data_IF_373130287002
#
_entry.id   IF_373130287002
#
_cell.length_a   1.000
_cell.length_b   1.000
_cell.length_c   1.000
_cell.angle_alpha   90.00
_cell.angle_beta   90.00
_cell.angle_gamma   90.00
#
_symmetry.space_group_name_H-M   'P 1'
#
loop_
_entity.id
_entity.type
_entity.pdbx_description
1 polymer ?
#
# COMPACT_ATOMS: atom_id res chain seq x y z
N UNK A 1 -3.77 -2.69 6.75
CA UNK A 1 -4.74 -3.56 6.11
C UNK A 1 -4.03 -4.83 5.52
N UNK A 2 -5.15 -5.41 4.88
CA UNK A 2 -4.52 -6.45 4.14
C UNK A 2 -4.54 -5.38 2.26
N UNK A 3 -5.00 -4.58 2.04
CA UNK A 3 -4.40 -3.99 0.76
C UNK A 3 -3.77 -3.19 0.70
N UNK A 4 -3.05 -2.20 1.68
CA UNK A 4 -1.91 -1.64 2.30
C UNK A 4 -0.44 -2.39 1.87
N UNK A 5 -0.67 -3.00 2.78
CA UNK A 5 0.94 -4.24 2.80
C UNK A 5 0.81 -5.02 1.08
N UNK A 6 -0.36 -5.57 0.95
CA UNK A 6 -0.47 -6.00 -0.71
C UNK A 6 0.19 -5.12 -1.86
N UNK A 7 -0.69 -3.65 -1.84
CA UNK A 7 0.05 -2.79 -2.65
C UNK A 7 1.33 -2.48 -2.42
N UNK A 8 1.99 -2.63 -1.22
CA UNK A 8 3.42 -2.22 -0.73
C UNK A 8 4.54 -3.51 -0.70
N UNK A 9 3.96 -4.38 -1.36
CA UNK A 9 4.84 -5.40 -1.59
C UNK A 9 5.57 -5.61 -2.92
N UNK A 10 5.71 -4.56 -3.31
CA UNK A 10 6.46 -3.91 -4.74
C UNK A 10 7.34 -3.16 -3.47
N UNK A 11 8.56 -3.10 -2.96
CA UNK A 11 9.96 -2.72 -2.29
C UNK A 11 10.60 -1.73 -3.09
N UNK A 12 10.22 -0.67 -2.94
CA UNK A 12 11.42 0.68 -3.36
C UNK A 12 12.70 0.61 -2.51
N UNK A 13 13.65 0.83 -2.74
CA UNK A 13 14.96 1.61 -2.49
C UNK A 13 14.69 2.86 -1.66
N UNK A 14 14.01 3.08 -0.74
CA UNK A 14 13.86 4.54 -0.59
C UNK A 14 14.91 5.08 0.49
N UNK A 15 15.54 4.38 0.67
CA UNK A 15 16.52 5.10 1.30
C UNK A 15 18.03 5.61 0.70
N UNK A 16 18.47 4.96 -0.41
CA UNK A 16 19.28 5.92 -1.42
C UNK A 16 18.51 6.37 -2.78
N UNK A 17 17.82 5.92 -3.24
CA UNK A 17 16.70 5.56 -4.70
C UNK A 17 17.74 5.25 -5.48
N UNK A 18 18.05 3.96 -5.34
CA UNK A 18 19.18 3.34 -6.39
C UNK A 18 17.60 2.12 -6.58
N UNK A 19 17.42 2.48 -7.80
CA UNK A 19 16.03 1.76 -8.43
C UNK A 19 16.60 -0.18 -9.01
N UNK A 20 17.82 -0.08 -8.96
CA UNK A 20 18.27 -1.34 -9.34
C UNK A 20 18.35 -2.18 -8.20
N UNK A 21 17.72 -1.84 -7.18
CA UNK A 21 17.54 -2.73 -5.80
C UNK A 21 16.05 -2.33 -5.25
N UNK A 22 15.58 -1.83 -5.90
CA UNK A 22 14.04 -2.10 -5.81
C UNK A 22 13.50 -3.98 -6.03
N UNK A 23 13.03 -4.08 -5.20
CA UNK A 23 12.69 -5.80 -4.97
C UNK A 23 10.81 -5.81 -5.68
N UNK A 24 10.66 -7.28 -5.94
CA UNK A 24 8.90 -7.52 -5.93
C UNK A 24 8.60 -8.83 -5.08
N UNK A 25 8.12 -8.09 -3.52
CA UNK A 25 7.93 -9.58 -2.80
C UNK A 25 7.19 -10.85 -3.17
N UNK A 26 6.05 -10.17 -4.25
CA UNK A 26 5.25 -11.16 -4.86
C UNK A 26 6.14 -12.43 -5.26
N UNK A 27 7.47 -12.00 -5.60
CA UNK A 27 8.48 -13.32 -6.19
C UNK A 27 8.68 -14.02 -5.06
N UNK A 28 8.33 -13.62 -3.76
CA UNK A 28 9.49 -13.91 -2.43
C UNK A 28 8.57 -14.79 -1.56
N UNK A 29 9.12 -16.69 -1.96
CA UNK A 29 7.55 -17.17 -1.58
C UNK A 29 7.40 -17.27 -0.06
N UNK A 30 8.63 -16.61 0.77
CA UNK A 30 8.77 -17.56 2.41
C UNK A 30 8.05 -15.36 2.89
N UNK A 31 8.18 -14.38 1.88
CA UNK A 31 7.18 -13.23 1.99
C UNK A 31 5.81 -13.54 1.83
N UNK A 32 5.64 -14.51 0.60
CA UNK A 32 3.82 -14.95 0.84
C UNK A 32 3.35 -15.80 1.36
N UNK A 33 3.92 -16.58 2.12
CA UNK A 33 3.60 -17.76 3.59
C UNK A 33 3.38 -16.72 4.36
N UNK A 34 4.19 -15.96 5.11
CA UNK A 34 3.97 -14.82 6.26
C UNK A 34 3.02 -13.94 6.06
N UNK A 35 3.03 -13.43 4.70
CA UNK A 35 2.13 -12.39 4.44
C UNK A 35 0.40 -13.01 4.38
N UNK A 36 0.60 -13.68 3.85
CA UNK A 36 -0.94 -14.71 3.91
C UNK A 36 -1.42 -15.04 5.14
N UNK A 37 -0.31 -16.10 6.05
CA UNK A 37 -0.78 -16.21 7.57
C UNK A 37 -0.85 -14.75 8.62
N UNK A 38 -0.25 -13.77 7.82
CA UNK A 38 -0.57 -12.48 8.47
C UNK A 38 -1.90 -12.17 8.59
N UNK A 39 -2.34 -12.23 7.48
CA UNK A 39 -3.75 -11.65 6.81
C UNK A 39 -5.03 -12.86 7.21
N UNK A 40 -4.65 -13.76 7.22
CA UNK A 40 -5.69 -15.18 7.77
C UNK A 40 -6.27 -15.28 6.53
N UNK A 41 -5.40 -15.42 5.30
CA UNK A 41 -5.49 -15.77 4.10
C UNK A 41 -5.44 -17.45 3.86
N UNK A 42 -6.05 -18.23 2.58
CA UNK A 42 -5.87 -19.16 2.80
C UNK A 42 -4.31 -19.45 2.47
N UNK A 43 -3.63 -20.25 3.37
CA UNK A 43 -1.89 -20.57 3.37
C UNK A 43 -1.71 -21.74 2.27
N UNK A 44 -0.12 -21.37 2.19
CA UNK A 44 0.61 -22.73 1.08
C UNK A 44 0.19 -22.86 -0.65
N UNK A 45 -0.07 -21.62 -0.62
CA UNK A 45 -0.33 -21.14 -2.13
C UNK A 45 1.38 -20.80 -2.69
N UNK A 46 1.58 -21.46 -3.84
CA UNK A 46 2.61 -20.93 -4.76
C UNK A 46 2.23 -20.50 -6.03
N UNK A 47 1.90 -19.17 -6.52
CA UNK A 47 1.24 -18.52 -7.32
C UNK A 47 2.16 -19.05 -8.95
N UNK A 48 1.15 -19.37 -9.78
CA UNK A 48 2.27 -19.48 -11.22
C UNK A 48 2.15 -18.30 -11.87
N UNK A 49 2.74 -18.26 -12.72
CA UNK A 49 3.48 -17.44 -13.54
C UNK A 49 2.06 -16.25 -14.07
N UNK A 50 0.56 -16.98 -14.56
CA UNK A 50 -0.48 -16.36 -14.83
C UNK A 50 -1.45 -15.48 -13.34
N UNK A 51 -0.92 -16.42 -12.68
CA UNK A 51 -1.25 -15.87 -11.15
C UNK A 51 -0.93 -14.59 -10.41
N UNK A 52 0.46 -14.65 -10.99
CA UNK A 52 1.63 -13.81 -10.46
C UNK A 52 1.24 -12.71 -11.42
N UNK A 53 1.01 -12.74 -12.37
CA UNK A 53 0.82 -11.78 -13.66
C UNK A 53 -1.00 -10.55 -13.13
N UNK A 54 -1.72 -11.35 -12.62
CA UNK A 54 -3.02 -10.97 -12.01
C UNK A 54 -2.92 -10.72 -11.00
N UNK A 55 -2.16 -10.75 -9.85
CA UNK A 55 -1.59 -10.04 -8.69
C UNK A 55 -0.99 -8.47 -9.18
N UNK A 56 0.33 -8.79 -9.94
CA UNK A 56 0.37 -7.35 -10.33
C UNK A 56 -0.30 -6.26 -10.88
N UNK A 57 -1.40 -6.86 -11.68
CA UNK A 57 -2.34 -6.35 -12.59
C UNK A 57 -3.41 -5.52 -11.21
N UNK A 58 -3.48 -6.21 -10.51
CA UNK A 58 -4.14 -5.80 -9.38
C UNK A 58 -4.13 -4.94 -8.68
N UNK A 59 -2.35 -5.10 -8.56
CA UNK A 59 -1.57 -4.31 -7.66
C UNK A 59 -1.13 -2.49 -7.58
N UNK A 60 -1.13 -3.02 -9.66
CA UNK A 60 -1.00 -1.57 -9.83
C UNK A 60 -2.37 -0.95 -10.43
N UNK A 61 -3.77 -1.66 -10.65
CA UNK A 61 -4.96 -0.96 -10.57
C UNK A 61 -5.35 -0.42 -9.55
N UNK A 62 -5.13 -1.26 -8.29
CA UNK A 62 -5.17 -0.42 -6.78
C UNK A 62 -4.13 0.73 -6.32
N UNK A 63 -3.50 0.84 -7.13
CA UNK A 63 -2.24 1.81 -7.10
C UNK A 63 -2.55 3.39 -7.49
N UNK A 64 -3.11 2.90 -8.74
CA UNK A 64 -3.70 4.04 -9.49
C UNK A 64 -4.71 4.56 -8.86
N UNK A 65 -5.73 4.30 -8.38
CA UNK A 65 -6.84 4.14 -7.98
C UNK A 65 -6.59 5.30 -6.68
N UNK A 66 -5.52 4.62 -5.84
CA UNK A 66 -5.15 5.27 -4.53
C UNK A 66 -4.79 6.87 -4.89
N UNK A 67 -3.78 6.58 -6.06
CA UNK A 67 -3.37 8.51 -6.37
C UNK A 67 -4.47 8.93 -6.48
N UNK A 68 -5.67 8.57 -7.57
CA UNK A 68 -7.12 9.61 -7.30
C UNK A 68 -8.07 9.96 -6.57
N UNK A 69 -7.87 9.03 -5.56
CA UNK A 69 -8.62 9.33 -3.92
C UNK A 69 -7.30 10.14 -3.21
N UNK A 70 -6.39 10.28 -3.58
CA UNK A 70 -5.31 11.15 -2.78
C UNK A 70 -5.50 12.38 -3.10
N UNK A 71 -5.78 12.78 -4.99
CA UNK A 71 -6.16 14.06 -5.66
C UNK A 71 -7.78 14.37 -4.88
N UNK A 72 -8.56 13.98 -4.13
CA UNK A 72 -9.49 13.68 -3.96
C UNK A 72 -10.45 13.79 -5.22
N UNK A 73 -10.34 12.73 -5.94
CA UNK A 73 -11.17 11.87 -7.01
C UNK A 73 -12.09 11.02 -6.57
N UNK A 74 -13.42 10.96 -6.50
CA UNK A 74 -14.56 10.36 -6.20
C UNK A 74 -14.43 9.11 -7.40
N UNK A 75 -14.19 7.67 -6.48
CA UNK A 75 -14.59 6.29 -7.35
C UNK A 75 -15.82 6.10 -8.60
N UNK A 76 -15.77 5.75 -9.71
CA UNK A 76 -16.73 6.59 -10.31
C UNK A 76 -17.68 4.91 -10.84
N UNK A 77 -18.42 4.56 -11.22
CA UNK A 77 -19.66 2.81 -11.04
C UNK A 77 -18.20 2.16 -11.98
N UNK A 78 -17.51 2.38 -13.32
CA UNK A 78 -17.04 1.25 -13.54
C UNK A 78 -15.65 1.07 -12.80
N UNK A 79 -15.17 1.59 -12.29
CA UNK A 79 -14.28 1.63 -10.91
C UNK A 79 -14.45 0.58 -9.81
N UNK A 80 -16.22 1.02 -9.36
CA UNK A 80 -16.54 0.27 -7.87
C UNK A 80 -16.92 -1.61 -8.80
N UNK A 81 -17.16 -1.14 -10.19
CA UNK A 81 -17.73 -2.50 -10.98
C UNK A 81 -16.54 -3.36 -11.26
N UNK A 82 -15.45 -2.72 -11.71
CA UNK A 82 -14.50 -3.58 -11.63
C UNK A 82 -13.80 -4.24 -9.98
N UNK A 83 -13.95 -3.46 -8.98
CA UNK A 83 -14.21 -4.36 -7.64
C UNK A 83 -14.79 -5.45 -7.35
N UNK A 84 -16.31 -5.01 -7.87
CA UNK A 84 -16.81 -6.55 -8.18
C UNK A 84 -16.61 -7.44 -9.02
N UNK A 85 -15.93 -7.57 -9.73
CA UNK A 85 -15.36 -8.44 -10.55
C UNK A 85 -14.09 -9.54 -9.77
N UNK A 86 -13.31 -8.29 -9.52
CA UNK A 86 -12.50 -9.11 -8.10
C UNK A 86 -12.88 -10.12 -7.45
N UNK A 87 -13.85 -9.52 -6.34
CA UNK A 87 -14.73 -9.83 -5.42
C UNK A 87 -15.48 -11.61 -5.92
N UNK A 88 -16.48 -11.20 -6.76
CA UNK A 88 -17.38 -12.28 -7.87
C UNK A 88 -16.43 -13.54 -7.77
N UNK A 89 -14.96 -13.39 -8.01
CA UNK A 89 -13.99 -14.78 -8.12
C UNK A 89 -14.00 -15.49 -6.88
N UNK A 90 -14.11 -14.55 -5.48
CA UNK A 90 -13.77 -15.24 -3.90
C UNK A 90 -15.10 -15.44 -3.44
N UNK A 91 -15.90 -16.46 -3.73
CA UNK A 91 -17.51 -16.21 -2.99
C UNK A 91 -17.08 -16.27 -1.52
N UNK A 92 -17.46 -15.77 -0.58
CA UNK A 92 -17.53 -15.90 0.72
C UNK A 92 -18.86 -16.36 1.71
N UNK A 93 -19.28 -16.94 2.27
CA UNK A 93 -20.30 -17.43 2.80
C UNK A 93 -19.97 -16.80 4.76
N UNK A 94 -21.79 -16.59 4.99
CA UNK A 94 -21.94 -16.21 6.13
C UNK A 94 -21.91 -17.60 7.16
N UNK A 95 -21.05 -17.18 8.57
CA UNK A 95 -20.86 -18.01 9.23
C UNK A 95 -20.90 -17.26 10.24
N UNK A 96 -21.78 -17.51 11.96
CA UNK A 96 -21.56 -17.93 12.90
C UNK A 96 -20.30 -18.21 13.84
N UNK A 97 -19.36 -17.04 14.46
CA UNK A 97 -18.22 -17.58 15.18
C UNK A 97 -18.56 -16.40 16.34
N UNK A 98 -17.29 -17.46 17.16
CA UNK A 98 -17.01 -17.10 18.48
C UNK A 98 -16.21 -15.79 18.81
N UNK A 99 -15.72 -14.28 18.69
CA UNK A 99 -14.95 -13.85 18.78
C UNK A 99 -14.40 -13.87 20.57
N UNK A 100 -13.19 -14.54 20.72
CA UNK A 100 -12.55 -15.11 21.88
C UNK A 100 -13.36 -15.75 22.78
N UNK A 101 -14.74 -15.82 22.65
CA UNK A 101 -15.56 -16.84 23.07
C UNK A 101 -16.53 -16.01 24.08
N UNK A 102 -16.10 -14.50 23.75
CA UNK A 102 -16.72 -13.69 24.39
C UNK A 102 -18.29 -12.97 23.92
N UNK A 103 -18.37 -13.31 22.86
CA UNK A 103 -19.52 -12.56 22.01
C UNK A 103 -19.96 -13.54 20.71
N UNK A 104 -20.63 -14.18 20.15
CA UNK A 104 -20.73 -14.42 18.95
C UNK A 104 -21.11 -13.40 18.05
N UNK A 105 -20.31 -13.15 16.69
CA UNK A 105 -20.85 -12.90 15.91
C UNK A 105 -21.23 -13.09 14.14
N UNK A 106 -21.84 -12.83 13.25
CA UNK A 106 -21.81 -13.24 12.10
C UNK A 106 -20.29 -12.90 11.41
N UNK A 107 -19.50 -13.18 10.39
CA UNK A 107 -18.77 -13.27 9.68
C UNK A 107 -19.02 -14.07 8.01
N UNK A 108 -17.81 -13.00 7.50
CA UNK A 108 -17.79 -14.03 5.64
C UNK A 108 -16.48 -14.12 6.36
N UNK A 109 -16.72 -15.95 5.74
CA UNK A 109 -15.84 -16.91 5.18
C UNK A 109 -15.21 -17.00 4.06
N UNK A 110 -13.93 -17.06 4.20
CA UNK A 110 -13.61 -17.69 2.13
C UNK A 110 -13.97 -18.96 2.24
N UNK A 111 -14.81 -19.09 0.80
CA UNK A 111 -14.83 -20.65 0.17
C UNK A 111 -13.88 -21.01 -0.10
N UNK A 112 -13.28 -20.37 -1.20
CA UNK A 112 -12.15 -20.83 -1.97
C UNK A 112 -11.02 -20.80 -1.26
N UNK A 113 -9.84 -21.61 -1.78
CA UNK A 113 -8.27 -21.33 -1.21
C UNK A 113 -7.35 -21.46 -2.20
N UNK A 114 -7.54 -20.54 -3.59
CA UNK A 114 -6.41 -19.97 -4.11
C UNK A 114 -5.92 -18.71 -4.26
N UNK A 115 -5.64 -18.80 -5.27
CA UNK A 115 -5.27 -17.30 -5.88
C UNK A 115 -6.45 -16.18 -5.73
N UNK A 116 -7.11 -16.86 -6.50
CA UNK A 116 -8.43 -15.87 -7.08
C UNK A 116 -9.51 -15.42 -5.74
N UNK A 117 -9.20 -16.17 -4.41
CA UNK A 117 -10.06 -15.91 -3.31
C UNK A 117 -9.08 -15.02 -3.12
N UNK A 118 -7.78 -15.06 -2.62
CA UNK A 118 -6.86 -13.93 -2.08
C UNK A 118 -7.24 -12.66 -2.69
N UNK A 119 -7.15 -12.27 -4.46
CA UNK A 119 -7.57 -11.72 -4.88
C UNK A 119 -8.93 -11.09 -4.51
N UNK A 120 -9.88 -11.69 -4.43
CA UNK A 120 -10.96 -11.16 -3.95
C UNK A 120 -11.03 -10.36 -2.70
N UNK A 121 -10.59 -11.35 -1.14
CA UNK A 121 -10.06 -10.46 -0.21
C UNK A 121 -9.17 -9.06 -0.35
N UNK A 122 -8.43 -8.64 -1.17
CA UNK A 122 -7.77 -7.74 -1.11
C UNK A 122 -8.85 -6.61 -2.28
N UNK A 123 -9.69 -7.19 -3.05
CA UNK A 123 -10.60 -6.32 -3.66
C UNK A 123 -11.78 -6.01 -2.50
N UNK A 124 -11.85 -6.93 -1.53
CA UNK A 124 -12.82 -6.02 -0.60
C UNK A 124 -12.45 -5.42 0.54
N UNK A 125 -11.21 -5.78 0.79
CA UNK A 125 -10.56 -4.87 1.93
C UNK A 125 -10.30 -3.53 1.14
N UNK A 126 -9.81 -3.42 0.68
CA UNK A 126 -9.60 -2.11 -0.51
C UNK A 126 -11.14 -1.53 -0.33
N UNK A 127 -12.09 -2.15 -0.60
CA UNK A 127 -13.64 -1.22 -0.75
C UNK A 127 -13.97 -1.29 0.79
N UNK A 128 -13.95 -1.85 1.46
CA UNK A 128 -14.21 -1.79 3.17
C UNK A 128 -13.31 -0.52 3.16
N UNK A 129 -11.74 -0.21 2.59
CA UNK A 129 -10.98 0.96 3.25
C UNK A 129 -11.71 2.33 2.31
N UNK A 130 -12.32 2.13 1.14
CA UNK A 130 -12.48 3.19 0.49
C UNK A 130 -14.12 3.26 1.01
N UNK A 131 -15.38 2.56 1.15
CA UNK A 131 -16.56 2.69 1.52
C UNK A 131 -16.75 3.37 3.13
N UNK A 132 -16.16 2.36 4.03
CA UNK A 132 -16.72 2.75 5.53
C UNK A 132 -15.35 3.76 6.04
N UNK A 133 -13.94 3.81 5.81
CA UNK A 133 -13.85 4.98 5.95
C UNK A 133 -13.45 6.02 5.38
N UNK A 134 -12.79 7.03 5.51
CA UNK A 134 -12.68 8.27 5.48
C UNK A 134 -11.70 8.58 4.12
N UNK A 135 -11.95 8.73 3.18
CA UNK A 135 -11.20 9.21 1.94
C UNK A 135 -10.11 9.60 1.63
N UNK A 136 -10.26 10.62 2.79
CA UNK A 136 -9.27 11.66 2.75
C UNK A 136 -8.02 11.72 4.01
N UNK A 137 -7.81 10.05 4.40
CA UNK A 137 -6.87 9.43 4.73
C UNK A 137 -6.17 8.57 4.51
N UNK A 138 -6.21 8.26 3.32
CA UNK A 138 -5.45 7.81 2.34
C UNK A 138 -4.27 8.56 1.62
N UNK A 139 -3.16 8.13 2.00
CA UNK A 139 -2.30 8.81 1.45
C UNK A 139 -0.65 7.90 1.08
N UNK A 140 0.10 8.99 0.16
CA UNK A 140 1.22 8.15 -0.34
C UNK A 140 2.17 9.40 0.01
N UNK A 141 3.24 8.17 0.49
CA UNK A 141 4.60 8.63 1.56
C UNK A 141 4.95 9.78 0.69
N UNK A 142 5.39 11.13 0.71
CA UNK A 142 6.01 12.19 0.17
C UNK A 142 7.56 11.63 0.56
N UNK A 143 8.24 10.73 0.83
CA UNK A 143 9.55 10.40 0.14
C UNK A 143 9.41 10.16 -1.40
N UNK A 144 10.11 10.37 -2.16
CA UNK A 144 9.69 10.45 -3.46
C UNK A 144 10.54 8.82 -3.89
N UNK A 145 11.14 8.62 -3.24
CA UNK A 145 12.05 7.36 -3.25
C UNK A 145 11.57 6.18 -2.67
N UNK A 146 10.18 6.31 -1.90
CA UNK A 146 9.25 5.42 -1.13
C UNK A 146 8.11 4.80 -1.65
N UNK A 147 7.34 5.94 -1.72
CA UNK A 147 5.94 6.14 -2.17
C UNK A 147 5.45 5.07 -1.49
N UNK A 148 5.05 4.49 -0.74
CA UNK A 148 4.23 3.91 0.65
C UNK A 148 3.23 4.30 0.33
N UNK A 149 1.74 3.36 0.19
CA UNK A 149 0.66 3.76 0.41
C UNK A 149 0.34 3.34 1.55
N UNK A 150 0.05 4.54 2.50
CA UNK A 150 -1.00 3.74 3.95
C UNK A 150 -2.10 4.88 4.15
N UNK A 151 -2.76 4.62 5.25
CA UNK A 151 -3.93 4.76 5.80
C UNK A 151 -3.65 5.74 6.87
N UNK A 152 -3.82 7.17 7.52
CA UNK A 152 -3.45 8.04 8.42
C UNK A 152 -4.73 7.56 9.69
N UNK A 153 -4.24 6.60 10.05
CA UNK A 153 -5.10 6.31 11.20
C UNK A 153 -5.20 7.41 12.56
N UNK A 154 -3.97 8.39 12.37
CA UNK A 154 -3.54 9.39 13.59
C UNK A 154 -4.44 10.48 13.65
N UNK A 155 -4.60 10.96 15.11
CA UNK A 155 -5.82 12.08 15.57
C UNK A 155 -6.10 13.15 14.62
N UNK A 156 -4.92 13.74 14.13
CA UNK A 156 -4.62 14.58 13.91
C UNK A 156 -4.25 15.26 11.83
N UNK A 157 -4.14 13.80 11.44
CA UNK A 157 -4.11 13.27 10.03
C UNK A 157 -3.10 14.06 9.15
N UNK A 158 -2.10 14.24 9.93
CA UNK A 158 -1.03 15.03 9.37
C UNK A 158 0.19 14.31 8.92
N UNK A 159 0.55 13.07 9.19
CA UNK A 159 1.03 12.34 8.55
C UNK A 159 1.28 12.69 7.08
N UNK A 160 2.58 13.02 6.52
CA UNK A 160 3.62 12.99 5.33
C UNK A 160 4.29 11.95 4.94
N UNK A 161 4.68 11.00 6.15
CA UNK A 161 5.56 9.52 5.64
C UNK A 161 4.92 8.61 5.93
N UNK A 162 5.03 7.42 5.73
CA UNK A 162 4.61 6.10 6.08
C UNK A 162 4.77 5.94 7.25
N UNK A 163 6.42 6.19 7.98
CA UNK A 163 6.66 5.98 9.07
C UNK A 163 8.05 7.51 9.68
N UNK A 164 7.32 7.67 10.43
CA UNK A 164 8.00 9.11 11.01
C UNK A 164 9.76 9.06 11.57
N UNK A 165 10.22 7.38 12.11
CA UNK A 165 11.21 7.34 12.65
C UNK A 165 11.88 6.90 10.80
N UNK A 166 11.60 6.16 10.32
CA UNK A 166 12.23 5.74 8.69
C UNK A 166 12.29 7.27 7.78
N UNK A 167 11.36 7.18 7.12
CA UNK A 167 11.24 8.21 5.96
C UNK A 167 11.26 9.56 6.31
N UNK A 168 10.11 9.97 7.68
CA UNK A 168 10.35 11.10 8.04
C UNK A 168 11.49 11.43 8.81
N UNK A 169 12.15 11.10 9.20
CA UNK A 169 13.78 11.13 9.80
C UNK A 169 15.23 11.40 8.56
N UNK A 170 14.51 10.67 7.41
CA UNK A 170 15.65 10.44 6.40
C UNK A 170 14.94 11.87 5.18
N UNK A 171 14.00 12.16 5.37
CA UNK A 171 13.64 13.81 4.88
C UNK A 171 14.17 14.61 5.61
N UNK A 172 13.82 14.65 6.93
CA UNK A 172 14.64 15.68 7.42
C UNK A 172 15.76 16.01 7.74
N UNK A 173 16.71 14.83 7.48
CA UNK A 173 18.49 15.21 6.91
C UNK A 173 18.43 15.34 6.14
N UNK A 174 17.89 15.06 5.01
CA UNK A 174 18.30 15.75 3.51
C UNK A 174 18.00 16.81 3.38
N UNK A 175 16.87 17.22 3.45
CA UNK A 175 16.56 19.05 3.84
C UNK A 175 17.57 19.53 4.33
N UNK A 176 18.33 18.96 5.69
CA UNK A 176 19.14 19.69 6.51
C UNK A 176 20.04 19.85 5.68
N UNK A 177 20.79 18.62 5.34
CA UNK A 177 22.31 18.49 4.18
C UNK A 177 21.87 19.56 3.02
N UNK A 178 20.85 19.49 2.39
CA UNK A 178 20.74 20.63 1.20
C UNK A 178 20.88 21.81 1.53
N UNK A 179 20.20 22.67 2.81
CA UNK A 179 20.59 23.92 3.23
C UNK A 179 21.87 23.90 3.64
N UNK A 180 22.64 23.14 4.46
CA UNK A 180 23.94 23.34 4.48
C UNK A 180 25.05 23.57 2.99
N UNK A 181 24.34 22.65 2.33
CA UNK A 181 24.84 22.80 0.56
C UNK A 181 24.69 24.27 -0.13
N UNK A 182 23.79 24.71 0.62
CA UNK A 182 23.47 26.56 -0.42
C UNK A 182 23.53 26.90 0.34
N UNK A 183 23.97 27.10 1.45
CA UNK A 183 24.61 28.14 2.33
C UNK A 183 26.32 27.93 2.51
N UNK A 184 26.98 26.84 1.73
CA UNK A 184 28.16 26.79 1.68
C UNK A 184 28.76 27.26 0.66
N UNK A 185 27.57 27.25 -1.06
CA UNK A 185 27.66 27.39 -2.22
C UNK A 185 27.15 29.19 -1.73
N UNK A 186 26.56 29.39 -1.41
CA UNK A 186 26.02 30.93 -1.37
C UNK A 186 27.38 31.81 -0.30
N UNK A 187 28.18 31.30 0.21
CA UNK A 187 29.42 32.00 0.59
C UNK A 187 30.55 31.71 0.35
N UNK A 188 30.44 30.87 -0.62
CA UNK A 188 31.67 30.81 -1.77
C UNK A 188 31.37 30.99 -3.15
N UNK A 189 30.29 31.80 -3.39
CA UNK A 189 29.70 32.24 -4.33
C UNK A 189 30.95 33.29 -5.11
N UNK A 190 31.75 32.87 -6.77
CA UNK A 190 32.88 33.99 -6.99
C UNK A 190 32.22 35.70 -7.21
N UNK A 191 32.88 36.64 -6.94
CA UNK A 191 32.32 37.86 -6.86
C UNK A 191 32.43 38.39 -8.30
N UNK A 192 33.03 37.72 -9.49
CA UNK A 192 32.86 38.20 -10.64
C UNK A 192 31.75 37.90 -11.36
N UNK A 193 31.31 39.44 -11.45
CA UNK A 193 30.48 40.25 -12.98
C UNK A 193 29.81 41.33 -12.57
N UNK A 194 31.22 41.64 -12.64
CA UNK A 194 30.83 43.44 -12.86
C UNK A 194 31.77 44.16 -13.21
N UNK A 195 31.85 44.40 -14.62
CA UNK A 195 32.12 44.65 -15.40
C UNK A 195 31.64 45.05 -17.14
#
# INVERSE_FOLDING_TARGET
>A
MLWDDFVNSYWRDWRTGDRSKDRDKLEDQEWLDKWLKKHALPEGLIPDESELEQLRELRSWLWERIQEIVMEQRPDKMQLEALNRYMLRGPVIRQIVWDNGQQAAIKLLPQGSGWDQVMAEIAASFAEALLEKEASRFRICENPDCLWVYYDDTRNRSKRYCDDKACGNLMKVRRFRARKKAEHEMNHAPEDEAE
#
